data_IF_243398113838
#
_entry.id   IF_243398113838
#
_cell.length_a   1.000
_cell.length_b   1.000
_cell.length_c   1.000
_cell.angle_alpha   90.00
_cell.angle_beta   90.00
_cell.angle_gamma   90.00
#
_symmetry.space_group_name_H-M   'P 1'
#
loop_
_entity.id
_entity.type
_entity.pdbx_description
1 polymer ?
#
# COMPACT_ATOMS: atom_id res chain seq x y z
N UNK A 1 2.69 -3.82 19.01
CA UNK A 1 1.91 -4.32 17.78
C UNK A 1 0.19 -3.95 17.63
N UNK A 2 0.18 -2.58 16.98
CA UNK A 2 -0.80 -2.43 16.82
C UNK A 2 -1.43 -2.85 15.11
N UNK A 3 -2.19 -4.29 15.54
CA UNK A 3 -2.64 -4.74 14.13
C UNK A 3 -3.44 -3.41 13.66
N UNK A 4 -4.81 -3.62 12.61
CA UNK A 4 -5.63 -2.77 13.06
C UNK A 4 -6.88 -3.42 13.01
N UNK A 5 -8.07 -2.95 14.14
CA UNK A 5 -8.86 -3.33 14.80
C UNK A 5 -9.70 -3.60 13.31
N UNK A 6 -10.61 -4.95 13.45
CA UNK A 6 -12.33 -4.09 12.66
C UNK A 6 -13.33 -3.14 12.81
N UNK A 7 -14.14 -2.91 12.55
CA UNK A 7 -15.20 -2.35 13.05
C UNK A 7 -16.07 -2.10 14.35
N UNK A 8 -15.40 -3.45 14.57
CA UNK A 8 -16.07 -3.98 16.18
C UNK A 8 -14.96 -3.72 17.28
N UNK A 9 -13.97 -2.86 17.03
CA UNK A 9 -13.02 -2.33 17.52
C UNK A 9 -12.15 -3.12 18.80
N UNK A 10 -12.24 -4.52 18.26
CA UNK A 10 -11.56 -5.40 19.10
C UNK A 10 -11.17 -6.79 18.32
N UNK A 11 -11.69 -6.94 17.66
CA UNK A 11 -10.47 -7.67 16.20
C UNK A 11 -9.76 -7.58 15.55
N UNK A 12 -8.56 -7.80 15.84
CA UNK A 12 -7.22 -7.01 15.08
C UNK A 12 -7.36 -8.20 13.56
N UNK A 13 -7.29 -7.69 12.88
CA UNK A 13 -7.30 -7.92 11.33
C UNK A 13 -5.58 -8.75 10.88
N UNK A 14 -5.56 -9.66 10.46
CA UNK A 14 -4.14 -10.01 10.01
C UNK A 14 -3.33 -9.15 9.11
N UNK A 15 -3.51 -8.50 8.27
CA UNK A 15 -2.90 -7.72 8.17
C UNK A 15 -3.17 -5.61 8.74
N UNK A 16 -1.93 -4.91 8.06
CA UNK A 16 -1.88 -4.10 8.30
C UNK A 16 -2.91 -3.37 7.04
N UNK A 17 -4.08 -1.88 7.23
CA UNK A 17 -4.55 -1.31 6.51
C UNK A 17 -3.62 -0.40 5.36
N UNK A 18 -3.78 -0.66 4.02
CA UNK A 18 -3.09 0.23 3.28
C UNK A 18 -3.60 1.47 2.96
N UNK A 19 -3.00 2.57 2.53
CA UNK A 19 -3.34 3.78 1.75
C UNK A 19 -4.43 3.97 0.94
N UNK A 20 -5.59 4.36 0.56
CA UNK A 20 -6.20 4.65 -0.77
C UNK A 20 -5.85 5.75 -1.84
N UNK A 21 -5.04 6.25 -1.35
CA UNK A 21 -4.11 7.62 -2.40
C UNK A 21 -3.64 6.76 -3.03
N UNK A 22 -4.13 7.12 -4.84
CA UNK A 22 -3.47 6.82 -5.83
C UNK A 22 -3.48 5.13 -6.17
N UNK A 23 -3.93 4.65 -5.19
CA UNK A 23 -4.91 3.40 -5.50
C UNK A 23 -5.48 2.90 -7.03
N UNK A 24 -6.42 3.85 -7.57
CA UNK A 24 -6.52 3.91 -8.75
C UNK A 24 -5.57 4.19 -10.07
N UNK A 25 -4.31 3.82 -9.30
CA UNK A 25 -3.33 3.77 -10.94
C UNK A 25 -2.72 2.27 -10.26
N UNK A 26 -3.06 1.36 -9.51
CA UNK A 26 -2.30 0.34 -9.39
C UNK A 26 -3.16 -0.64 -9.86
N UNK A 27 -2.60 -2.07 -10.73
CA UNK A 27 -3.14 -3.05 -11.70
C UNK A 27 -3.74 -4.36 -10.84
N UNK A 28 -3.34 -4.10 -9.72
CA UNK A 28 -3.66 -5.05 -8.50
C UNK A 28 -4.27 -4.36 -7.04
N UNK A 29 -4.91 -4.75 -6.21
CA UNK A 29 -5.45 -4.69 -4.97
C UNK A 29 -4.79 -5.71 -4.10
N UNK A 30 -4.89 -5.56 -2.55
CA UNK A 30 -4.61 -5.78 -2.01
C UNK A 30 -2.92 -6.00 -1.71
N UNK A 31 -2.51 -6.56 -0.51
CA UNK A 31 -1.11 -7.00 -0.43
C UNK A 31 -0.78 -8.24 -0.84
N UNK A 32 -1.67 -9.23 -1.16
CA UNK A 32 -1.70 -10.35 -1.77
C UNK A 32 -1.97 -10.60 -3.43
N UNK A 33 -2.37 -9.25 -4.41
CA UNK A 33 -2.87 -9.47 -5.37
C UNK A 33 -3.95 -9.88 -5.77
N UNK A 34 -4.80 -10.19 -4.73
CA UNK A 34 -5.37 -11.24 -5.26
C UNK A 34 -7.16 -10.49 -6.13
N UNK A 35 -7.36 -9.44 -6.00
CA UNK A 35 -8.34 -8.45 -7.38
C UNK A 35 -7.37 -7.77 -7.78
N UNK A 36 -8.27 -7.67 -9.01
CA UNK A 36 -7.24 -6.54 -10.17
C UNK A 36 -8.07 -5.57 -9.89
N UNK A 37 -8.89 -5.52 -9.77
CA UNK A 37 -10.06 -4.00 -9.72
C UNK A 37 -10.84 -3.56 -7.86
N UNK A 38 -10.50 -2.54 -8.20
CA UNK A 38 -11.24 -2.06 -7.07
C UNK A 38 -12.70 -2.25 -6.73
N UNK A 39 -13.94 -2.46 -7.67
CA UNK A 39 -15.01 -3.00 -7.66
C UNK A 39 -14.89 -4.40 -6.38
N UNK A 40 -14.10 -5.00 -7.11
CA UNK A 40 -14.02 -6.51 -6.83
C UNK A 40 -13.28 -6.36 -5.13
N UNK A 41 -12.02 -5.74 -4.86
CA UNK A 41 -11.67 -5.34 -3.35
C UNK A 41 -12.43 -4.59 -2.54
N UNK A 42 -13.68 -3.80 -3.27
CA UNK A 42 -14.48 -3.47 -2.34
C UNK A 42 -15.68 -4.42 -2.05
N UNK A 43 -15.78 -5.26 -2.62
CA UNK A 43 -16.59 -6.49 -2.69
C UNK A 43 -16.22 -7.41 -1.15
N UNK A 44 -15.13 -7.74 -1.71
CA UNK A 44 -14.18 -8.75 -0.75
C UNK A 44 -14.56 -7.77 0.46
N UNK A 45 -14.19 -6.50 0.47
CA UNK A 45 -13.85 -5.98 2.28
C UNK A 45 -15.26 -5.67 2.46
N UNK A 46 -16.77 -5.46 1.63
CA UNK A 46 -17.85 -5.56 2.46
C UNK A 46 -18.23 -6.75 3.05
N UNK A 47 -18.45 -7.61 2.50
CA UNK A 47 -18.79 -8.95 2.87
C UNK A 47 -17.64 -9.78 3.80
N UNK A 48 -16.50 -9.57 3.85
CA UNK A 48 -15.65 -10.05 4.88
C UNK A 48 -16.23 -9.89 6.68
N UNK A 49 -16.23 -11.31 6.82
CA UNK A 49 -16.65 -11.12 8.65
C UNK A 49 -15.70 -10.95 9.39
N UNK A 50 -14.42 -10.62 9.26
CA UNK A 50 -13.71 -9.80 9.98
C UNK A 50 -13.48 -8.42 9.67
N UNK A 51 -13.90 -8.22 8.70
CA UNK A 51 -13.44 -6.58 8.55
C UNK A 51 -15.04 -5.62 8.54
N UNK A 52 -15.83 -5.68 7.45
CA UNK A 52 -16.73 -4.95 7.55
C UNK A 52 -18.26 -5.87 7.98
N UNK A 53 -18.68 -7.04 7.79
CA UNK A 53 -19.19 -7.80 8.69
C UNK A 53 -20.43 -7.51 7.39
N UNK A 54 -20.71 -7.27 6.57
CA UNK A 54 -21.37 -6.46 5.72
C UNK A 54 -22.23 -7.03 4.43
N UNK A 55 -23.66 -6.29 3.35
CA UNK A 55 -24.10 -7.08 2.80
C UNK A 55 -24.39 -5.87 1.52
N UNK A 56 -23.33 -6.04 0.53
CA UNK A 56 -23.77 -5.36 -0.70
C UNK A 56 -25.57 -5.32 -1.03
N UNK A 57 -26.28 -6.38 -0.96
CA UNK A 57 -27.40 -6.92 -1.29
C UNK A 57 -28.31 -5.52 -0.01
N UNK A 58 -27.94 -5.66 1.24
CA UNK A 58 -28.97 -5.12 2.26
C UNK A 58 -28.51 -3.39 1.98
N UNK A 59 -27.19 -3.30 1.73
CA UNK A 59 -27.01 -1.35 1.24
C UNK A 59 -27.65 -1.16 0.25
N UNK A 60 -28.13 -2.18 -1.04
CA UNK A 60 -28.87 -1.21 -1.60
C UNK A 60 -30.60 -1.34 -1.09
N UNK A 61 -30.95 -2.00 -0.34
CA UNK A 61 -32.26 -1.65 0.41
C UNK A 61 -32.28 -0.86 1.32
N UNK A 62 -31.05 -0.19 2.19
CA UNK A 62 -31.43 0.51 3.14
C UNK A 62 -30.94 1.81 2.13
N UNK A 63 -30.00 2.22 1.12
CA UNK A 63 -30.45 3.06 0.03
C UNK A 63 -31.09 3.34 -0.62
N UNK A 64 -31.98 2.89 -0.75
CA UNK A 64 -33.50 2.90 -1.87
C UNK A 64 -34.41 3.26 -0.65
N UNK A 65 -34.00 3.20 1.06
CA UNK A 65 -35.10 4.21 1.92
C UNK A 65 -34.81 5.81 1.78
N UNK A 66 -33.48 6.25 1.14
CA UNK A 66 -33.50 7.45 1.16
C UNK A 66 -33.94 7.87 -0.24
N UNK A 67 -34.42 8.56 -0.58
CA UNK A 67 -34.95 9.88 -1.90
C UNK A 67 -34.02 10.18 -2.03
N UNK A 68 -33.00 10.62 -1.02
CA UNK A 68 -31.87 11.20 -1.87
C UNK A 68 -30.78 10.94 -2.84
N UNK A 69 -30.33 9.50 -2.18
CA UNK A 69 -29.34 8.47 -2.45
C UNK A 69 -29.72 7.78 -3.97
N UNK A 70 -31.54 7.71 -4.03
CA UNK A 70 -32.33 7.42 -5.07
C UNK A 70 -32.60 8.19 -6.38
N UNK A 71 -32.32 9.46 -5.82
CA UNK A 71 -32.20 10.67 -7.48
C UNK A 71 -30.78 10.62 -7.87
N UNK A 72 -29.58 10.56 -6.49
CA UNK A 72 -28.52 10.80 -6.92
C UNK A 72 -27.97 9.79 -7.94
N UNK A 73 -28.36 8.29 -7.71
CA UNK A 73 -27.94 7.33 -8.26
C UNK A 73 -29.10 7.45 -9.92
N UNK A 74 -30.54 7.77 -9.77
CA UNK A 74 -30.76 8.00 -10.92
C UNK A 74 -29.98 8.90 -12.33
N UNK A 75 -29.61 10.00 -11.56
CA UNK A 75 -28.87 10.78 -11.96
C UNK A 75 -27.42 10.48 -12.73
N UNK A 76 -26.98 9.62 -11.87
CA UNK A 76 -25.65 9.20 -12.16
C UNK A 76 -25.43 8.00 -13.07
N UNK A 77 -26.50 7.13 -13.33
CA UNK A 77 -26.81 6.38 -13.96
C UNK A 77 -28.17 5.73 -15.01
N UNK A 78 -27.83 6.86 -15.96
CA UNK A 78 -29.32 6.83 -16.35
C UNK A 78 -29.92 5.67 -17.06
N UNK A 79 -28.79 5.34 -17.82
CA UNK A 79 -28.59 4.06 -19.03
C UNK A 79 -29.17 2.83 -18.04
N UNK A 80 -28.84 3.01 -17.28
CA UNK A 80 -29.35 1.69 -16.05
C UNK A 80 -30.71 1.34 -15.72
N UNK A 81 -31.24 0.08 -15.81
CA UNK A 81 -32.74 -0.23 -15.36
C UNK A 81 -33.10 -0.04 -14.24
N UNK A 82 -32.20 -0.51 -13.30
CA UNK A 82 -32.30 -0.72 -12.17
C UNK A 82 -31.01 0.55 -11.57
N UNK A 83 -30.87 2.08 -11.52
CA UNK A 83 -29.56 2.64 -11.21
C UNK A 83 -29.02 1.91 -9.78
N UNK A 84 -29.62 1.67 -8.44
CA UNK A 84 -29.49 1.74 -7.53
C UNK A 84 -28.96 -0.10 -7.41
N UNK A 85 -28.23 -0.19 -7.37
CA UNK A 85 -27.89 -1.44 -7.21
C UNK A 85 -26.67 -1.81 -6.95
N UNK A 86 -26.26 -3.34 -6.26
CA UNK A 86 -25.28 -3.98 -5.97
C UNK A 86 -23.86 -3.19 -7.10
N UNK A 87 -23.85 -3.42 -8.33
CA UNK A 87 -22.99 -2.56 -8.83
C UNK A 87 -22.52 -1.49 -9.27
N UNK A 88 -23.99 -0.98 -9.33
CA UNK A 88 -23.52 0.89 -9.13
C UNK A 88 -22.95 1.64 -7.96
N UNK A 89 -23.69 0.76 -6.53
CA UNK A 89 -22.97 1.40 -5.60
C UNK A 89 -21.20 0.96 -5.91
N UNK A 90 -20.91 -0.19 -5.88
CA UNK A 90 -19.40 -0.70 -6.11
C UNK A 90 -18.74 -0.02 -6.80
N UNK A 91 -19.33 0.45 -8.32
CA UNK A 91 -18.85 1.31 -8.94
C UNK A 91 -18.37 2.81 -8.46
N UNK A 92 -19.44 3.06 -8.04
CA UNK A 92 -19.77 4.57 -7.54
C UNK A 92 -18.62 4.81 -5.92
N UNK A 93 -18.29 3.87 -5.26
CA UNK A 93 -17.35 3.90 -4.53
C UNK A 93 -15.69 3.55 -4.67
N UNK A 94 -15.76 2.64 -6.00
CA UNK A 94 -14.13 2.80 -6.52
C UNK A 94 -14.20 3.68 -7.47
N UNK A 95 -14.69 4.55 -8.17
CA UNK A 95 -14.71 6.14 -8.97
C UNK A 95 -14.21 6.94 -8.23
N UNK A 96 -15.07 7.26 -6.98
CA UNK A 96 -14.28 7.95 -5.41
C UNK A 96 -12.91 7.74 -5.25
N UNK A 97 -12.88 6.39 -5.11
CA UNK A 97 -11.36 5.91 -4.74
C UNK A 97 -10.75 6.25 -5.84
N UNK A 98 -10.52 5.89 -7.56
CA UNK A 98 -10.18 6.84 -8.09
C UNK A 98 -9.55 8.12 -8.40
N UNK A 99 -10.64 8.79 -8.20
CA UNK A 99 -10.64 10.05 -7.31
C UNK A 99 -9.77 10.54 -6.25
N UNK A 100 -8.92 9.76 -5.86
CA UNK A 100 -8.08 10.09 -4.65
C UNK A 100 -6.51 10.19 -4.84
N UNK A 101 -6.43 10.87 -5.89
CA UNK A 101 -5.23 11.13 -6.78
C UNK A 101 -4.30 12.01 -5.97
N UNK A 102 -3.38 12.02 -5.49
CA UNK A 102 -1.85 12.78 -4.78
C UNK A 102 -0.29 12.82 -5.61
N UNK A 103 -0.69 13.41 -6.57
CA UNK A 103 0.46 13.49 -7.11
C UNK A 103 1.37 14.88 -7.51
N UNK A 104 1.44 15.47 -6.06
CA UNK A 104 1.91 17.26 -6.00
C UNK A 104 2.43 17.23 -4.92
N UNK A 105 3.60 16.51 -4.46
CA UNK A 105 4.20 16.56 -2.95
C UNK A 105 6.00 17.15 -3.76
N UNK A 106 5.99 17.50 -2.43
CA UNK A 106 7.83 18.36 -2.79
C UNK A 106 8.87 17.86 -3.62
N UNK A 107 8.43 16.12 -3.88
CA UNK A 107 9.40 15.53 -5.13
C UNK A 107 8.76 15.72 -6.40
N UNK A 108 7.06 15.74 -6.25
CA UNK A 108 6.87 15.93 -7.95
C UNK A 108 6.83 17.80 -8.03
N UNK A 109 7.05 18.31 -7.26
CA UNK A 109 7.41 19.50 -7.65
C UNK A 109 8.92 20.07 -7.93
N UNK A 110 9.60 19.38 -7.58
CA UNK A 110 11.26 18.86 -7.55
C UNK A 110 11.28 18.74 -8.80
N UNK A 111 10.37 17.45 -9.47
CA UNK A 111 10.65 16.88 -10.96
C UNK A 111 10.23 17.78 -11.73
N UNK A 112 9.25 18.61 -11.67
CA UNK A 112 8.89 19.88 -12.67
C UNK A 112 9.64 20.75 -12.90
N UNK A 113 10.75 20.73 -12.26
CA UNK A 113 11.82 21.63 -12.40
C UNK A 113 11.95 22.84 -11.37
N UNK A 114 10.97 22.80 -10.06
CA UNK A 114 11.15 23.81 -9.17
C UNK A 114 12.11 23.18 -7.91
N UNK A 115 13.46 23.16 -8.25
CA UNK A 115 14.82 22.99 -7.75
C UNK A 115 15.14 23.50 -6.38
N UNK A 116 14.26 24.19 -5.83
CA UNK A 116 14.06 24.85 -4.30
C UNK A 116 13.40 23.72 -3.48
N UNK A 117 12.56 23.26 -3.81
CA UNK A 117 11.45 22.36 -3.19
C UNK A 117 12.29 20.78 -2.24
N UNK A 118 13.63 20.66 -2.97
CA UNK A 118 14.41 19.78 -2.10
C UNK A 118 15.50 20.31 -1.55
N UNK A 119 15.64 20.25 0.22
CA UNK A 119 17.24 20.30 0.47
C UNK A 119 18.37 19.48 -0.39
N UNK A 120 19.46 19.67 0.00
CA UNK A 120 20.95 19.30 -0.28
C UNK A 120 20.65 17.86 0.46
N UNK A 121 19.96 17.40 1.57
CA UNK A 121 19.64 16.13 2.34
C UNK A 121 18.88 15.30 1.55
N UNK A 122 17.96 15.91 1.16
CA UNK A 122 16.81 15.28 0.23
C UNK A 122 17.11 14.77 -0.82
N UNK A 123 17.31 15.22 -1.74
CA UNK A 123 18.60 15.14 -2.86
C UNK A 123 19.68 13.57 -3.06
N UNK A 124 20.21 14.15 -1.73
CA UNK A 124 21.67 12.94 -1.75
C UNK A 124 20.45 11.39 -1.21
N UNK A 125 18.95 12.00 -0.34
CA UNK A 125 18.44 10.62 -0.08
C UNK A 125 17.69 10.07 -1.48
N UNK A 126 17.42 10.80 -2.32
CA UNK A 126 17.23 10.27 -3.28
C UNK A 126 18.15 9.98 -4.25
N UNK A 127 19.61 10.24 -4.51
CA UNK A 127 20.81 9.05 -5.05
C UNK A 127 20.85 8.16 -4.39
N UNK A 128 20.81 8.27 -3.11
CA UNK A 128 21.08 7.12 -1.77
C UNK A 128 20.03 5.98 -2.26
N UNK A 129 18.90 6.19 -2.22
CA UNK A 129 17.56 5.64 -2.51
C UNK A 129 17.63 4.51 -3.82
N UNK A 130 17.81 5.64 -4.99
CA UNK A 130 17.72 5.21 -6.27
C UNK A 130 19.40 4.34 -6.69
N UNK A 131 20.28 4.49 -6.29
CA UNK A 131 21.73 3.82 -6.42
C UNK A 131 22.03 3.02 -5.29
N UNK A 132 22.80 3.00 -3.91
CA UNK A 132 23.51 2.21 -2.71
C UNK A 132 22.64 1.33 -2.67
N UNK A 133 20.93 2.14 -2.03
CA UNK A 133 20.44 1.41 -1.13
C UNK A 133 19.17 0.67 -2.04
N UNK A 134 19.22 0.56 -3.79
CA UNK A 134 18.61 -0.15 -4.26
C UNK A 134 17.10 0.35 -4.39
N UNK A 135 16.29 1.08 -3.66
CA UNK A 135 15.27 0.70 -3.58
C UNK A 135 14.49 1.39 -4.60
N UNK A 136 14.73 1.99 -5.22
CA UNK A 136 14.14 2.07 -7.20
C UNK A 136 13.97 1.02 -7.51
N UNK A 137 14.44 -0.49 -7.39
CA UNK A 137 14.58 -1.08 -8.28
C UNK A 137 13.37 -1.95 -8.09
N UNK A 138 12.60 -1.50 -6.65
CA UNK A 138 11.09 -2.30 -6.88
C UNK A 138 10.03 -0.80 -6.67
N UNK A 139 10.55 0.15 -6.19
CA UNK A 139 9.70 1.01 -5.91
C UNK A 139 9.78 2.05 -7.10
N UNK A 140 8.57 1.91 -8.01
CA UNK A 140 9.22 2.49 -9.21
C UNK A 140 8.40 4.09 -9.27
N UNK A 141 8.70 5.03 -9.79
CA UNK A 141 8.49 6.35 -10.20
C UNK A 141 7.38 5.73 -11.79
N UNK A 142 6.42 6.56 -11.50
CA UNK A 142 6.06 7.90 -10.14
C UNK A 142 4.85 7.28 -8.81
N UNK A 143 5.02 6.50 -8.57
CA UNK A 143 3.76 5.55 -7.73
C UNK A 143 4.66 5.34 -6.67
N UNK A 144 6.23 5.25 -6.76
CA UNK A 144 7.14 4.70 -5.79
C UNK A 144 6.38 3.55 -5.03
N UNK A 145 6.12 2.49 -6.09
CA UNK A 145 5.57 0.84 -5.75
C UNK A 145 5.97 0.06 -6.91
N UNK A 146 5.44 -1.28 -7.12
CA UNK A 146 5.60 -2.24 -7.54
C UNK A 146 5.02 -2.54 -9.42
N UNK A 147 4.64 -1.25 -9.50
CA UNK A 147 3.87 -1.01 -10.82
C UNK A 147 5.22 -0.78 -11.94
N UNK A 148 5.45 -1.70 -12.57
CA UNK A 148 6.43 -1.81 -13.33
C UNK A 148 6.54 -0.88 -14.82
N UNK A 149 7.93 -0.44 -14.60
CA UNK A 149 7.74 0.32 -16.22
C UNK A 149 8.13 -0.23 -17.10
N UNK A 150 8.23 0.34 -18.63
CA UNK A 150 7.77 1.07 -18.78
C UNK A 150 6.22 1.33 -19.55
N UNK A 151 5.68 0.42 -19.02
CA UNK A 151 4.08 -0.15 -19.58
C UNK A 151 2.87 0.27 -18.29
N UNK A 152 3.75 0.49 -17.14
CA UNK A 152 3.04 0.30 -16.02
C UNK A 152 1.70 -0.72 -15.99
N UNK A 153 1.55 -2.36 -16.66
CA UNK A 153 0.67 -2.90 -17.09
C UNK A 153 0.66 -4.38 -15.93
N UNK A 154 1.90 -4.02 -14.88
CA UNK A 154 1.61 -5.22 -14.14
C UNK A 154 2.37 -4.48 -12.54
N UNK A 155 2.30 -5.41 -11.65
CA UNK A 155 2.71 -4.78 -10.49
C UNK A 155 3.61 -6.05 -9.74
N UNK A 156 4.56 -6.09 -9.71
CA UNK A 156 5.41 -6.94 -8.80
C UNK A 156 5.01 -7.07 -7.54
N UNK A 157 6.05 -8.38 -6.50
CA UNK A 157 5.79 -8.48 -5.47
C UNK A 157 7.19 -9.23 -5.06
N UNK A 158 7.11 -9.35 -3.81
CA UNK A 158 8.60 -9.42 -3.52
C UNK A 158 8.54 -10.51 -2.07
N UNK A 159 9.35 -11.19 -1.82
CA UNK A 159 9.34 -12.23 -0.51
C UNK A 159 10.55 -11.54 0.37
N UNK A 160 10.34 -10.92 1.16
CA UNK A 160 11.06 -9.74 1.95
C UNK A 160 12.12 -10.43 3.22
N UNK A 161 10.76 -11.48 3.66
CA UNK A 161 11.41 -12.11 5.03
C UNK A 161 11.10 -11.07 6.19
N UNK A 162 9.55 -10.44 6.07
CA UNK A 162 9.12 -10.00 7.30
C UNK A 162 9.11 -10.73 8.56
N UNK A 163 9.75 -10.36 9.85
CA UNK A 163 9.06 -11.15 11.04
C UNK A 163 8.01 -10.88 11.56
N UNK A 164 7.19 -12.04 12.06
CA UNK A 164 5.91 -11.92 12.77
C UNK A 164 5.68 -10.74 14.02
N UNK A 165 7.35 -10.96 14.59
CA UNK A 165 7.07 -9.58 15.91
C UNK A 165 8.36 -9.06 15.67
N UNK A 166 8.43 -7.47 16.73
CA UNK A 166 9.14 -6.91 16.57
C UNK A 166 10.04 -7.67 17.65
N UNK A 167 11.77 -7.29 17.59
CA UNK A 167 12.78 -7.45 18.17
C UNK A 167 13.02 -9.12 19.42
N UNK A 168 11.53 -9.81 18.79
CA UNK A 168 11.71 -11.32 18.98
C UNK A 168 13.44 -12.00 19.01
N UNK A 169 13.85 -12.97 20.08
CA UNK A 169 15.40 -13.20 19.70
C UNK A 169 15.03 -14.90 20.24
N UNK A 170 14.63 -15.99 19.44
CA UNK A 170 14.98 -15.91 18.00
C UNK A 170 13.71 -15.58 17.75
N UNK A 171 14.36 -14.57 16.12
CA UNK A 171 13.09 -14.20 15.11
C UNK A 171 12.24 -15.24 14.68
N UNK A 172 11.30 -14.92 14.55
CA UNK A 172 10.18 -15.81 14.07
C UNK A 172 9.47 -15.17 12.37
N UNK A 173 9.68 -15.87 11.18
CA UNK A 173 8.81 -15.34 10.24
C UNK A 173 7.68 -15.15 10.39
N UNK A 174 6.75 -14.02 9.64
CA UNK A 174 5.29 -13.87 9.48
C UNK A 174 4.33 -15.22 8.47
N UNK A 175 3.61 -15.55 9.29
CA UNK A 175 2.76 -16.95 8.50
C UNK A 175 1.84 -16.89 7.81
N UNK A 176 1.72 -15.59 7.53
CA UNK A 176 0.86 -15.19 6.62
C UNK A 176 1.74 -15.56 5.08
N UNK A 177 1.09 -16.50 4.14
CA UNK A 177 1.62 -17.24 2.78
C UNK A 177 1.52 -15.82 1.60
N UNK A 178 0.62 -14.76 2.00
CA UNK A 178 0.75 -14.05 0.98
C UNK A 178 0.15 -14.17 -0.49
N UNK A 179 0.39 -14.05 -1.37
CA UNK A 179 0.24 -14.34 -2.90
C UNK A 179 -0.41 -16.40 -2.94
N UNK A 180 0.66 -16.57 -2.47
CA UNK A 180 0.43 -18.14 -2.68
C UNK A 180 -0.38 -18.67 -2.09
N UNK A 181 -1.38 -18.08 -1.30
CA UNK A 181 -2.78 -18.64 -1.14
C UNK A 181 -3.92 -18.90 -2.14
N UNK A 182 -3.25 -17.97 -3.28
CA UNK A 182 -4.05 -17.90 -4.57
C UNK A 182 -3.19 -18.38 -5.81
N UNK A 183 -2.13 -18.32 -6.08
CA UNK A 183 -1.12 -18.98 -6.83
C UNK A 183 -0.52 -20.40 -6.75
N UNK A 184 -0.30 -20.74 -5.51
CA UNK A 184 -0.40 -21.96 -5.08
C UNK A 184 1.31 -22.80 -5.48
N UNK A 185 1.97 -21.48 -5.73
CA UNK A 185 3.50 -21.71 -6.46
C UNK A 185 4.45 -21.31 -5.40
N UNK A 186 5.52 -21.98 -5.14
CA UNK A 186 6.33 -21.70 -3.87
C UNK A 186 7.26 -20.69 -4.01
N UNK A 187 7.33 -20.18 -5.74
CA UNK A 187 8.16 -18.93 -5.39
C UNK A 187 7.12 -18.01 -4.79
N UNK A 188 6.33 -17.79 -4.52
CA UNK A 188 5.08 -16.85 -4.13
C UNK A 188 5.08 -16.85 -2.77
N UNK A 189 5.39 -17.90 -1.98
CA UNK A 189 5.51 -18.11 -0.45
C UNK A 189 5.83 -16.77 0.15
N UNK A 190 4.97 -16.11 1.01
CA UNK A 190 5.41 -15.25 2.03
C UNK A 190 5.48 -13.72 0.86
N UNK A 191 5.38 -13.99 -0.49
CA UNK A 191 5.42 -12.75 -1.30
C UNK A 191 3.88 -11.96 -0.66
N UNK A 192 4.63 -10.09 -0.97
CA UNK A 192 3.64 -9.53 -1.25
C UNK A 192 3.50 -8.13 -2.19
N UNK A 193 2.90 -7.88 -2.50
CA UNK A 193 2.75 -6.67 -3.76
C UNK A 193 3.76 -5.66 -2.90
N UNK A 194 4.47 -4.80 -3.56
CA UNK A 194 5.61 -3.97 -3.31
C UNK A 194 4.79 -2.53 -2.98
N UNK A 195 4.27 -2.12 -1.93
CA UNK A 195 3.42 -0.82 -1.35
C UNK A 195 4.20 0.61 -1.95
N UNK A 196 3.17 1.68 -2.13
CA UNK A 196 3.29 2.63 -2.43
C UNK A 196 4.22 3.68 -1.12
N UNK A 197 5.38 4.37 -1.56
CA UNK A 197 5.96 4.99 -0.84
C UNK A 197 5.59 6.75 -0.55
N UNK A 198 4.61 6.48 -1.70
CA UNK A 198 4.06 8.38 -0.99
C UNK A 198 2.89 8.48 -0.18
N UNK A 199 3.08 9.31 0.87
CA UNK A 199 2.71 9.39 1.87
C UNK A 199 2.99 8.41 3.00
N UNK A 200 4.27 7.95 2.70
CA UNK A 200 4.89 7.13 4.01
C UNK A 200 5.52 7.39 5.24
N UNK A 201 5.22 8.93 5.10
CA UNK A 201 5.85 9.49 6.87
C UNK A 201 3.93 9.50 7.59
N UNK A 202 2.51 9.65 7.08
CA UNK A 202 1.54 9.41 7.50
C UNK A 202 0.68 8.02 7.61
N UNK A 203 1.54 6.93 7.29
CA UNK A 203 0.53 5.81 7.17
C UNK A 203 1.49 4.59 7.67
N UNK A 204 2.31 4.79 9.22
CA UNK A 204 2.36 3.96 9.98
C UNK A 204 1.45 3.11 10.58
N UNK A 205 1.10 1.93 11.11
CA UNK A 205 2.51 0.74 11.02
C UNK A 205 3.07 0.56 9.92
N UNK A 206 4.33 0.21 9.17
CA UNK A 206 4.84 -0.27 8.52
C UNK A 206 4.87 -2.18 7.98
N UNK A 207 4.87 -2.34 6.84
CA UNK A 207 4.56 -3.59 6.26
C UNK A 207 3.47 -3.97 6.15
N UNK A 208 3.20 -5.34 6.10
CA UNK A 208 2.12 -5.98 5.19
C UNK A 208 1.21 -6.21 6.86
N UNK A 209 2.26 -6.35 7.89
CA UNK A 209 2.01 -7.36 9.42
C UNK A 209 1.83 -6.13 10.41
N UNK A 210 2.32 -4.16 9.83
CA UNK A 210 1.89 -3.51 11.05
C UNK A 210 3.40 -3.63 11.52
N UNK A 211 4.13 -4.75 11.63
CA UNK A 211 5.22 -5.25 12.74
C UNK A 211 6.03 -3.80 13.10
N UNK A 212 7.00 -2.94 11.92
CA UNK A 212 7.59 -2.09 12.26
C UNK A 212 6.64 -0.18 12.63
N UNK A 213 7.09 0.13 13.35
CA UNK A 213 6.65 1.74 13.87
C UNK A 213 7.23 2.83 13.54
N UNK A 214 8.00 2.59 12.74
CA UNK A 214 9.25 3.89 12.22
C UNK A 214 10.05 3.74 11.33
N UNK A 215 10.08 4.66 10.36
CA UNK A 215 11.09 4.70 9.32
C UNK A 215 12.31 4.17 9.49
N UNK A 216 12.92 4.35 10.87
CA UNK A 216 14.16 3.78 11.15
C UNK A 216 14.62 2.34 10.90
N UNK A 217 13.01 1.59 11.75
CA UNK A 217 13.11 0.10 12.11
C UNK A 217 13.63 -0.29 10.55
N UNK A 218 12.71 0.29 9.46
CA UNK A 218 11.69 -0.70 8.11
C UNK A 218 13.51 -0.58 7.02
N UNK A 219 14.18 1.04 7.55
CA UNK A 219 15.53 0.92 7.14
C UNK A 219 16.63 0.24 7.77
N UNK A 220 16.24 -0.22 8.67
CA UNK A 220 17.58 -0.64 9.75
C UNK A 220 17.13 -2.97 9.66
N UNK A 221 15.96 -3.12 8.64
CA UNK A 221 15.05 -4.16 8.53
C UNK A 221 16.28 -4.36 7.33
N UNK A 222 15.66 -3.38 5.76
CA UNK A 222 16.60 -3.65 4.95
C UNK A 222 18.24 -3.91 5.10
N UNK A 223 18.64 -2.81 5.70
CA UNK A 223 20.32 -2.33 5.69
C UNK A 223 20.65 -3.76 6.44
N UNK A 224 20.25 -4.47 6.78
CA UNK A 224 20.62 -5.92 7.37
C UNK A 224 20.28 -6.86 6.33
N UNK A 225 19.86 -6.51 5.33
CA UNK A 225 19.41 -7.94 4.66
C UNK A 225 18.17 -8.70 4.57
N UNK A 226 17.07 -7.73 5.38
CA UNK A 226 15.92 -8.57 5.53
C UNK A 226 15.42 -9.98 6.19
N UNK A 227 15.11 -10.68 5.98
CA UNK A 227 14.81 -12.09 6.55
C UNK A 227 16.27 -12.68 7.17
N UNK A 228 17.06 -12.51 5.55
CA UNK A 228 18.51 -13.23 5.93
C UNK A 228 19.22 -12.40 7.11
N UNK A 229 18.97 -10.99 7.26
CA UNK A 229 19.54 -10.42 8.51
C UNK A 229 19.15 -10.52 9.71
N UNK A 230 17.75 -11.56 10.08
CA UNK A 230 17.11 -11.91 10.88
C UNK A 230 17.22 -13.75 11.44
N UNK A 231 18.20 -14.13 10.59
CA UNK A 231 18.03 -15.74 9.91
C UNK A 231 16.65 -16.39 10.23
N UNK A 232 15.64 -16.00 9.07
CA UNK A 232 14.35 -16.06 9.21
C UNK A 232 14.43 -15.97 7.55
N UNK A 233 15.32 -16.20 6.76
CA UNK A 233 14.74 -16.53 4.80
C UNK A 233 14.12 -17.01 4.48
N UNK A 234 12.55 -16.37 4.04
CA UNK A 234 12.13 -17.79 3.20
C UNK A 234 13.14 -17.93 2.31
N UNK A 235 12.79 -19.23 1.68
CA UNK A 235 13.61 -20.21 0.49
C UNK A 235 13.71 -19.24 -0.99
N UNK A 236 12.87 -18.28 -1.10
CA UNK A 236 12.99 -17.69 -2.42
C UNK A 236 12.84 -15.90 -1.68
N UNK A 237 13.78 -15.60 -0.90
CA UNK A 237 13.92 -14.42 -0.68
C UNK A 237 14.05 -13.81 -1.86
N UNK A 238 13.77 -12.59 -2.03
CA UNK A 238 14.11 -11.91 -3.53
C UNK A 238 14.95 -10.44 -2.91
N UNK A 239 15.29 -9.85 -2.02
CA UNK A 239 16.10 -8.99 -1.66
C UNK A 239 17.54 -9.15 -2.17
N UNK A 240 18.74 -8.36 -2.22
CA UNK A 240 20.11 -8.63 -2.30
C UNK A 240 20.76 -9.20 -1.27
N UNK A 241 21.29 -10.35 -1.48
CA UNK A 241 21.87 -11.38 -0.83
C UNK A 241 22.74 -10.34 0.47
N UNK A 242 23.47 -9.29 0.54
CA UNK A 242 24.33 -8.63 1.07
C UNK A 242 23.35 -7.45 1.74
N UNK A 243 24.13 -7.06 2.95
CA UNK A 243 23.90 -6.26 3.37
C UNK A 243 23.99 -4.91 3.14
N UNK A 244 23.34 -3.67 2.89
CA UNK A 244 23.20 -2.13 2.30
C UNK A 244 24.60 -1.48 2.83
N UNK A 245 25.03 -1.82 4.41
CA UNK A 245 26.26 -0.68 4.86
C UNK A 245 25.95 0.54 4.63
N UNK A 246 24.43 1.09 4.47
CA UNK A 246 24.22 2.37 5.21
C UNK A 246 24.52 2.77 6.16
N UNK A 247 25.30 3.85 6.44
CA UNK A 247 25.48 4.39 7.66
C UNK A 247 24.39 5.26 8.26
N UNK A 248 24.76 5.49 9.16
CA UNK A 248 23.05 6.47 9.98
C UNK A 248 23.06 7.87 9.57
N UNK A 249 23.46 8.12 9.06
CA UNK A 249 23.48 9.90 8.14
C UNK A 249 23.00 9.09 6.43
N UNK A 250 23.30 8.43 5.81
CA UNK A 250 22.60 7.56 4.93
C UNK A 250 21.44 7.09 5.41
N UNK A 251 20.85 6.50 5.95
CA UNK A 251 19.25 6.14 6.74
C UNK A 251 18.67 7.76 6.45
N UNK A 252 18.98 8.50 7.38
CA UNK A 252 18.52 9.70 7.43
C UNK A 252 18.22 10.22 6.69
N UNK A 253 19.18 10.18 5.49
CA UNK A 253 18.98 11.40 4.28
C UNK A 253 18.06 10.21 3.00
N UNK A 254 18.13 8.89 3.48
CA UNK A 254 17.00 8.05 2.40
C UNK A 254 15.72 8.21 3.39
N UNK A 255 15.41 8.26 4.82
CA UNK A 255 14.18 9.16 5.23
C UNK A 255 13.52 10.61 5.13
N UNK A 256 14.61 11.41 4.52
CA UNK A 256 14.31 12.63 4.35
C UNK A 256 13.47 12.82 2.91
N UNK A 257 14.93 11.89 2.18
CA UNK A 257 13.64 11.95 0.67
C UNK A 257 12.24 11.30 0.38
N UNK A 258 12.33 10.24 1.59
CA UNK A 258 10.90 9.40 1.56
C UNK A 258 9.75 10.50 1.96
N UNK A 259 9.93 11.44 3.09
CA UNK A 259 8.84 12.54 3.67
C UNK A 259 9.01 13.55 2.64
N UNK A 260 9.53 13.75 1.30
CA UNK A 260 9.16 14.22 0.04
C UNK A 260 8.36 13.96 -0.76
N UNK A 261 7.74 12.44 -0.46
CA UNK A 261 6.34 11.80 -1.14
C UNK A 261 5.16 12.62 -0.92
N UNK A 262 5.12 13.06 0.43
CA UNK A 262 4.13 13.41 1.12
C UNK A 262 3.44 14.66 0.39
N UNK A 263 2.13 14.19 0.05
CA UNK A 263 1.06 15.20 -0.42
C UNK A 263 0.35 14.82 0.47
N UNK A 264 -0.34 16.05 0.97
CA UNK A 264 -2.10 16.35 1.47
C UNK A 264 -2.59 17.86 1.00
N UNK A 265 -2.64 17.89 -0.18
CA UNK A 265 -3.25 18.90 -1.06
C UNK A 265 -4.72 18.51 -0.99
N UNK A 266 -5.13 17.02 -1.60
CA UNK A 266 -5.85 16.36 -1.63
C UNK A 266 -6.91 16.36 -1.07
N UNK A 267 -6.42 16.38 0.35
CA UNK A 267 -7.05 16.07 1.61
C UNK A 267 -7.87 17.48 2.30
N UNK A 268 -7.30 18.46 1.46
CA UNK A 268 -7.83 19.88 2.07
C UNK A 268 -9.39 20.18 1.13
N UNK A 269 -9.57 19.50 0.18
CA UNK A 269 -10.78 19.50 -0.70
C UNK A 269 -11.80 18.68 -0.52
N UNK A 270 -12.12 18.17 0.76
CA UNK A 270 -12.75 17.25 1.07
C UNK A 270 -13.52 17.27 2.50
N UNK A 271 -13.29 18.85 2.82
CA UNK A 271 -14.07 19.42 4.10
C UNK A 271 -14.74 20.54 3.46
#
# INVERSE_FOLDING_TARGET
MQKPFALDNKTLLTRNTPTLYNSGYQTTQFYDSRSDILENQLTEVVHNQEEMKGSLKQSVVDLKKSTAYSRLFNAAYPAEKDPLNTYTIANAIASYVRSLQSLNSPFDEYVRGDETKLTKAEKKGFNLFSGKAKCATCHFIPLFNGVVPPFYANTESEVIGVPKTKNKNPAELDDDLGKYLFIQSEIYKHSFKTPTLRNIELTAPYMHNGVFETLEEVMEFYNNGGGKGLHIAPKYQTLPFDKLNLSKKEIKDIISFMKTLTDTTSSKKLY
#
